data_IF_530332758147
#
_entry.id   IF_530332758147
#
_cell.length_a   1.000
_cell.length_b   1.000
_cell.length_c   1.000
_cell.angle_alpha   90.00
_cell.angle_beta   90.00
_cell.angle_gamma   90.00
#
_symmetry.space_group_name_H-M   'P 1'
#
loop_
_entity.id
_entity.type
_entity.pdbx_description
1 polymer ?
#
# COMPACT_ATOMS: atom_id res chain seq x y z
N UNK A 1 8.68 4.82 -5.23
CA UNK A 1 8.04 4.17 -6.14
C UNK A 1 7.92 2.41 -5.73
N UNK A 2 6.56 2.26 -5.73
CA UNK A 2 6.27 0.64 -5.54
C UNK A 2 6.53 0.11 -7.29
N UNK A 3 6.96 -0.74 -7.69
CA UNK A 3 7.82 -1.02 -9.13
C UNK A 3 6.90 -0.37 -10.19
N UNK A 4 7.50 0.28 -11.10
CA UNK A 4 7.40 0.33 -12.92
C UNK A 4 7.38 -1.74 -12.91
N UNK A 5 6.43 -2.03 -12.74
CA UNK A 5 6.34 -3.36 -13.14
C UNK A 5 5.52 -4.41 -12.37
N UNK A 6 4.97 -3.78 -11.54
CA UNK A 6 3.81 -4.12 -10.80
C UNK A 6 2.35 -4.28 -11.99
N UNK A 7 1.90 -5.06 -11.99
CA UNK A 7 0.82 -5.31 -13.00
C UNK A 7 -0.58 -5.31 -12.10
N UNK A 8 -0.67 -5.30 -10.90
CA UNK A 8 -1.39 -5.45 -10.26
C UNK A 8 -1.69 -4.54 -9.05
N UNK A 9 -2.26 -4.55 -7.86
CA UNK A 9 -2.38 -3.79 -6.79
C UNK A 9 -1.27 -3.32 -6.19
N UNK A 10 -0.58 -1.91 -6.39
CA UNK A 10 0.74 -1.38 -5.14
C UNK A 10 0.23 -1.37 -3.89
N UNK A 11 -0.62 -0.54 -3.59
CA UNK A 11 -1.16 -0.28 -2.27
C UNK A 11 -2.90 -0.76 -2.24
N UNK A 12 -3.26 -1.56 -1.16
CA UNK A 12 -4.51 -1.81 -0.66
C UNK A 12 -4.76 -1.46 0.70
N UNK A 13 -6.00 -0.69 0.58
CA UNK A 13 -6.26 0.41 1.80
C UNK A 13 -7.26 -1.04 2.65
N UNK A 14 -7.19 -1.39 3.67
CA UNK A 14 -7.99 -2.00 4.49
C UNK A 14 -8.35 -1.30 5.72
N UNK A 15 -9.86 -1.89 5.49
CA UNK A 15 -10.79 -1.83 6.91
C UNK A 15 -11.83 -0.40 6.54
N UNK A 16 -13.38 -0.82 7.40
CA UNK A 16 -14.28 0.02 7.09
C UNK A 16 -13.92 1.43 7.87
N UNK A 17 -12.64 1.98 8.64
CA UNK A 17 -12.24 3.09 8.70
C UNK A 17 -11.50 3.72 7.47
N UNK A 18 -10.97 3.58 6.72
CA UNK A 18 -10.33 4.25 5.66
C UNK A 18 -11.14 3.57 4.22
N UNK A 19 -12.23 2.66 3.88
CA UNK A 19 -12.48 2.43 2.59
C UNK A 19 -14.23 2.60 3.21
N UNK A 20 -14.80 3.02 1.82
CA UNK A 20 -16.28 3.17 1.67
C UNK A 20 -16.70 2.46 0.78
N UNK A 21 -18.40 1.86 0.23
CA UNK A 21 -18.55 1.11 -0.55
C UNK A 21 -18.61 2.12 -1.79
N UNK A 22 -19.24 3.41 -1.96
CA UNK A 22 -19.50 4.06 -2.70
C UNK A 22 -18.85 5.63 -2.04
N UNK A 23 -18.30 6.28 -2.91
CA UNK A 23 -17.86 7.51 -2.75
C UNK A 23 -18.21 8.51 -4.08
N UNK A 24 -18.47 8.28 -4.28
CA UNK A 24 -19.45 9.22 -5.20
C UNK A 24 -18.45 9.62 -6.27
N UNK A 25 -17.66 8.51 -6.76
CA UNK A 25 -15.78 9.70 -7.54
C UNK A 25 -15.13 10.32 -6.48
N UNK A 26 -13.58 10.50 -6.98
CA UNK A 26 -13.01 11.11 -5.97
C UNK A 26 -11.19 10.61 -6.70
N UNK A 27 -10.59 10.99 -5.92
CA UNK A 27 -8.80 11.00 -6.21
C UNK A 27 -8.81 9.60 -5.89
N UNK A 28 -7.75 8.54 -7.23
CA UNK A 28 -7.80 7.06 -6.78
C UNK A 28 -7.31 7.39 -5.30
N UNK A 29 -7.30 5.91 -4.58
CA UNK A 29 -7.85 5.34 -5.15
C UNK A 29 -9.36 6.03 -4.46
N UNK A 30 -10.65 5.55 -5.19
CA UNK A 30 -11.83 6.44 -4.96
C UNK A 30 -12.45 5.42 -4.05
N UNK A 31 -12.09 4.41 -4.05
CA UNK A 31 -12.81 3.54 -2.90
C UNK A 31 -12.84 3.89 -1.28
N UNK A 32 -11.35 5.00 -1.11
CA UNK A 32 -11.21 5.66 0.50
C UNK A 32 -12.11 6.73 0.13
N UNK A 33 -12.11 6.73 1.95
CA UNK A 33 -12.44 8.05 3.02
C UNK A 33 -11.69 8.94 3.18
N UNK A 34 -11.41 10.04 1.64
CA UNK A 34 -10.57 10.73 1.13
C UNK A 34 -10.30 11.50 2.21
N UNK A 35 -10.74 12.38 3.98
CA UNK A 35 -10.56 12.88 4.46
C UNK A 35 -9.96 12.27 5.10
N UNK A 36 -10.08 11.11 5.53
CA UNK A 36 -9.08 10.09 6.74
C UNK A 36 -7.79 9.46 5.81
N UNK A 37 -7.84 9.69 4.11
CA UNK A 37 -6.61 8.73 3.80
C UNK A 37 -5.46 9.90 3.03
N UNK A 38 -5.51 11.26 2.92
CA UNK A 38 -5.35 12.38 2.96
C UNK A 38 -3.92 12.15 3.95
N UNK A 39 -2.78 12.72 3.48
CA UNK A 39 -1.88 12.37 2.26
C UNK A 39 -1.31 11.54 1.22
N UNK A 40 -2.42 10.19 0.90
CA UNK A 40 -1.54 8.69 1.06
C UNK A 40 -2.09 9.20 -0.56
N UNK A 41 -3.02 9.83 -1.20
CA UNK A 41 -3.67 9.79 -2.30
C UNK A 41 -2.74 10.71 -3.35
N UNK A 42 -1.87 12.01 -2.98
CA UNK A 42 -1.04 12.57 -3.60
C UNK A 42 0.41 11.47 -3.55
N UNK A 43 0.59 11.21 -2.42
CA UNK A 43 1.64 9.89 -2.62
C UNK A 43 1.73 8.69 -4.02
N UNK A 44 0.66 7.98 -3.81
CA UNK A 44 0.10 7.24 -4.91
C UNK A 44 0.29 7.84 -6.66
N UNK A 45 -0.35 9.04 -6.64
CA UNK A 45 -0.42 9.68 -7.93
C UNK A 45 1.00 10.10 -8.24
N UNK A 46 1.77 10.58 -7.34
CA UNK A 46 3.26 11.24 -8.09
C UNK A 46 3.97 9.85 -7.91
N UNK A 47 3.87 8.93 -7.46
CA UNK A 47 4.37 7.68 -8.00
C UNK A 47 3.89 6.70 -9.09
N UNK A 48 2.62 7.48 -9.44
CA UNK A 48 1.66 6.53 -10.40
C UNK A 48 1.59 5.12 -10.34
N UNK A 49 1.29 4.99 -8.60
CA UNK A 49 0.82 3.24 -8.40
C UNK A 49 -0.29 3.64 -8.01
N UNK A 50 -1.05 2.52 -8.24
CA UNK A 50 -2.19 1.74 -8.32
C UNK A 50 -2.75 1.23 -7.17
N UNK A 51 -3.58 1.47 -6.83
CA UNK A 51 -4.22 1.32 -5.00
C UNK A 51 -5.75 1.03 -4.95
N UNK A 52 -5.83 0.33 -4.12
CA UNK A 52 -7.13 -0.62 -3.94
C UNK A 52 -7.88 -0.48 -2.81
N UNK A 53 -8.34 -1.54 -2.13
CA UNK A 53 -9.20 -1.33 -1.31
C UNK A 53 -10.01 -2.55 -0.91
N UNK A 54 -10.10 -2.95 0.28
CA UNK A 54 -11.14 -4.24 0.66
C UNK A 54 -11.45 -3.82 2.08
N UNK A 55 -12.85 -3.69 2.72
CA UNK A 55 -13.47 -3.39 3.45
C UNK A 55 -13.38 -4.43 4.36
N UNK A 56 -13.50 -5.68 4.02
CA UNK A 56 -13.70 -6.74 5.36
C UNK A 56 -13.24 -7.91 4.95
N UNK A 57 -12.37 -8.76 6.46
CA UNK A 57 -12.19 -9.45 6.16
C UNK A 57 -11.80 -10.61 5.09
N UNK A 58 -13.11 -10.57 4.39
CA UNK A 58 -12.92 -11.73 3.01
C UNK A 58 -12.46 -11.01 1.82
N UNK A 59 -12.62 -9.42 1.58
CA UNK A 59 -12.13 -9.29 0.75
C UNK A 59 -10.39 -8.75 1.15
N UNK A 60 -9.87 -9.02 1.52
CA UNK A 60 -8.62 -8.60 2.55
C UNK A 60 -8.12 -9.57 1.83
N UNK A 61 -8.30 -11.25 2.54
CA UNK A 61 -8.00 -12.40 2.37
C UNK A 61 -8.11 -13.04 0.86
N UNK A 62 -9.01 -12.79 0.42
CA UNK A 62 -8.79 -12.57 -1.40
C UNK A 62 -8.00 -12.13 -2.25
N UNK A 63 -7.68 -10.75 -1.49
CA UNK A 63 -6.78 -9.49 -2.47
C UNK A 63 -5.60 -10.60 -2.13
N UNK A 64 -4.56 -11.10 -0.91
CA UNK A 64 -3.80 -11.27 -0.65
C UNK A 64 -3.43 -12.84 -1.40
N UNK A 65 -4.32 -13.54 -1.45
CA UNK A 65 -4.58 -14.98 -2.05
C UNK A 65 -4.21 -14.75 -3.61
N UNK A 66 -5.00 -13.88 -4.02
CA UNK A 66 -4.77 -14.24 -5.68
C UNK A 66 -3.16 -13.11 -6.15
N UNK A 67 -3.04 -11.90 -5.75
CA UNK A 67 -2.15 -11.16 -5.43
C UNK A 67 -1.67 -10.06 -4.51
N UNK A 68 -0.35 -10.68 -3.78
CA UNK A 68 -0.59 -9.62 -2.19
C UNK A 68 0.32 -8.52 -2.70
N UNK A 69 -0.19 -7.60 -2.67
CA UNK A 69 0.08 -6.09 -2.42
C UNK A 69 1.39 -5.90 -2.25
N UNK A 70 1.88 -5.06 -2.57
CA UNK A 70 2.98 -4.92 -1.62
C UNK A 70 3.33 -4.07 -0.57
N UNK A 71 2.21 -3.11 -0.55
CA UNK A 71 1.93 -2.79 0.73
C UNK A 71 0.55 -2.26 1.00
N UNK A 72 0.18 -3.27 2.22
CA UNK A 72 -0.98 -2.73 2.76
C UNK A 72 -1.37 -1.54 4.26
N UNK A 73 -2.14 -0.56 3.82
CA UNK A 73 -2.22 0.41 4.55
C UNK A 73 -3.87 0.08 5.74
N UNK A 74 -3.57 0.37 6.57
CA UNK A 74 -4.82 0.11 7.69
C UNK A 74 -4.78 0.57 8.74
N UNK A 75 -5.82 1.03 9.75
CA UNK A 75 -5.81 1.62 11.04
C UNK A 75 -5.34 0.93 11.99
N UNK A 76 -4.63 1.97 12.73
CA UNK A 76 -3.90 0.95 13.81
C UNK A 76 -4.51 -0.19 14.57
N UNK A 77 -5.99 0.30 15.03
CA UNK A 77 -6.79 -0.41 15.92
C UNK A 77 -7.18 -1.69 14.95
N UNK A 78 -6.93 -2.42 13.85
CA UNK A 78 -6.61 -3.70 12.81
C UNK A 78 -5.14 -4.15 12.52
N UNK A 79 -4.20 -3.64 12.79
CA UNK A 79 -2.97 -3.57 12.84
C UNK A 79 -2.44 -5.16 13.30
N UNK A 80 -3.27 -5.34 14.75
CA UNK A 80 -2.60 -6.55 15.27
C UNK A 80 -3.28 -7.97 14.82
N UNK A 81 -4.83 -7.63 13.89
CA UNK A 81 -5.53 -8.49 13.11
C UNK A 81 -4.79 -8.80 12.10
N UNK A 82 -4.20 -7.76 11.17
CA UNK A 82 -3.92 -7.99 9.79
C UNK A 82 -2.46 -8.49 9.87
N UNK A 83 -1.41 -8.07 10.88
CA UNK A 83 -0.13 -8.94 11.06
C UNK A 83 -0.04 -10.59 11.07
N UNK A 84 -1.11 -10.88 11.49
CA UNK A 84 -1.07 -12.89 11.44
C UNK A 84 -1.29 -13.32 9.73
N UNK A 85 -1.91 -12.12 8.95
CA UNK A 85 -2.34 -12.90 7.43
C UNK A 85 -1.15 -12.12 6.52
N UNK A 86 -0.28 -11.28 7.11
CA UNK A 86 0.84 -11.38 6.52
C UNK A 86 2.29 -11.18 6.68
N UNK A 87 2.26 -12.26 6.92
CA UNK A 87 4.31 -13.01 7.46
C UNK A 87 4.83 -12.89 6.69
N UNK A 88 6.43 -12.00 7.20
CA UNK A 88 7.09 -11.69 6.55
C UNK A 88 7.04 -9.82 5.88
N UNK A 89 5.76 -9.03 6.03
CA UNK A 89 5.76 -8.33 5.46
C UNK A 89 6.70 -7.21 7.01
N UNK A 90 6.99 -5.94 6.88
CA UNK A 90 7.74 -5.33 7.84
C UNK A 90 6.33 -4.38 8.10
N UNK A 91 6.29 -3.92 9.64
CA UNK A 91 4.97 -2.99 9.73
C UNK A 91 5.26 -1.62 10.73
N UNK A 92 4.76 -0.72 9.91
CA UNK A 92 5.34 0.87 10.78
C UNK A 92 4.08 1.51 10.98
N UNK A 93 3.87 2.46 11.96
CA UNK A 93 2.94 3.36 12.16
C UNK A 93 3.40 4.48 12.32
N UNK A 94 2.43 5.57 11.57
CA UNK A 94 2.68 6.56 11.52
C UNK A 94 1.02 7.50 11.83
N UNK A 95 1.47 8.77 11.63
CA UNK A 95 0.05 10.25 11.78
C UNK A 95 0.90 10.91 10.87
N UNK A 96 -0.47 10.17 9.70
CA UNK A 96 0.13 10.88 8.64
C UNK A 96 -0.74 12.27 8.54
N UNK A 97 -1.08 12.76 9.62
CA UNK A 97 -1.80 13.71 10.03
C UNK A 97 -1.47 14.40 10.97
N UNK A 98 -1.60 16.00 11.19
CA UNK A 98 -1.16 16.25 12.61
C UNK A 98 -2.53 16.10 13.90
N UNK A 99 -3.71 16.16 12.98
CA UNK A 99 -4.92 15.49 13.72
C UNK A 99 -5.51 14.96 12.95
N UNK A 100 -5.46 13.35 13.54
CA UNK A 100 -6.15 12.24 12.92
C UNK A 100 -5.27 10.63 13.86
N UNK A 101 -5.94 9.78 13.29
CA UNK A 101 -5.87 8.88 13.81
C UNK A 101 -4.43 8.37 12.96
N UNK A 102 -3.63 7.45 13.55
CA UNK A 102 -2.68 6.58 13.26
C UNK A 102 -2.97 5.87 12.42
N UNK A 103 -2.02 5.56 11.27
CA UNK A 103 -2.50 4.22 10.90
C UNK A 103 -1.04 3.32 10.39
N UNK A 104 -1.41 2.30 10.18
CA UNK A 104 -0.26 1.35 9.83
C UNK A 104 0.05 0.90 8.19
N UNK A 105 1.34 0.96 8.16
CA UNK A 105 1.68 0.55 6.71
C UNK A 105 2.30 -0.72 7.14
N UNK A 106 1.96 -1.59 6.21
CA UNK A 106 2.72 -3.46 5.95
C UNK A 106 3.21 -3.05 4.89
N UNK A 107 4.64 -3.30 4.14
CA UNK A 107 5.53 -3.76 3.43
C UNK A 107 5.90 -4.74 3.18
N UNK A 108 5.92 -5.27 2.05
CA UNK A 108 6.83 -6.67 1.44
C UNK A 108 7.86 -5.83 1.21
N UNK A 109 8.78 -6.49 2.12
CA UNK A 109 10.27 -6.26 1.37
C UNK A 109 10.70 -6.62 0.47
N UNK A 110 10.27 -8.08 0.08
CA UNK A 110 10.92 -8.91 -1.32
C UNK A 110 9.96 -8.07 -2.42
N UNK A 111 9.27 -8.02 -2.32
CA UNK A 111 8.26 -7.07 -3.78
C UNK A 111 8.94 -5.82 -3.83
N UNK A 112 9.27 -4.83 -2.62
CA UNK A 112 9.81 -3.39 -2.67
C UNK A 112 11.36 -3.91 -3.46
N UNK A 113 12.13 -4.99 -2.99
CA UNK A 113 13.52 -4.97 -3.13
C UNK A 113 13.25 -5.41 -4.67
N UNK A 114 12.31 -6.06 -5.26
CA UNK A 114 12.49 -6.60 -6.75
C UNK A 114 12.00 -5.49 -7.45
N UNK A 115 11.21 -4.88 -7.22
CA UNK A 115 11.14 -3.31 -7.70
C UNK A 115 12.05 -2.06 -7.43
N UNK A 116 12.86 -2.41 -6.69
CA UNK A 116 13.72 -1.31 -6.75
C UNK A 116 15.00 -1.79 -7.54
N UNK A 117 15.35 -2.97 -7.87
CA UNK A 117 16.36 -3.67 -9.14
C UNK A 117 15.81 -3.33 -10.11
N UNK A 118 14.61 -3.44 -11.07
CA UNK A 118 14.06 -3.61 -12.25
C UNK A 118 14.41 -2.08 -12.75
N UNK A 119 14.30 -1.14 -11.75
CA UNK A 119 14.20 0.40 -12.23
C UNK A 119 16.06 1.13 -12.15
N UNK A 120 16.62 0.41 -11.59
CA UNK A 120 18.49 0.73 -11.90
C UNK A 120 18.72 0.11 -13.07
N UNK A 121 19.18 0.97 -14.02
CA UNK A 121 20.11 0.35 -15.35
C UNK A 121 20.99 -0.13 -14.84
N UNK A 122 21.75 -1.57 -15.30
CA UNK A 122 23.15 -1.95 -15.00
C UNK A 122 23.54 -1.08 -14.72
N UNK A 123 24.30 -0.55 -14.11
CA UNK A 123 25.82 0.04 -14.42
C UNK A 123 27.03 -0.92 -14.42
N UNK A 124 27.40 -1.50 -15.24
CA UNK A 124 28.50 -1.76 -15.66
C UNK A 124 29.32 -1.72 -14.52
N UNK A 125 30.30 -2.28 -13.68
CA UNK A 125 31.24 -1.20 -12.76
C UNK A 125 32.28 -1.28 -13.66
N UNK A 126 32.86 0.20 -14.45
CA UNK A 126 33.75 0.73 -14.85
C UNK A 126 34.78 0.04 -13.73
N UNK A 127 35.54 -0.85 -13.82
CA UNK A 127 36.74 -1.39 -13.16
C UNK A 127 37.55 -1.16 -14.55
N UNK A 128 38.68 -0.33 -14.19
CA UNK A 128 40.10 -0.05 -15.41
C UNK A 128 39.83 1.16 -15.74
N UNK A 129 40.67 2.29 -16.09
CA UNK A 129 42.15 2.20 -15.93
C UNK A 129 42.82 3.58 -14.58
#
# INVERSE_FOLDING_TARGET
AVAPGNEGTDVLFYGSELVVDDSGGGPIPACTVMVKTLPLHWYLQTAAADGDCARNTTALDEAIATDPPPVVVVHEDRAGRVADRLPGYESSTYRIRTVGRPVTFFVDPDAVGNATRVDRPSVARATDF
#
